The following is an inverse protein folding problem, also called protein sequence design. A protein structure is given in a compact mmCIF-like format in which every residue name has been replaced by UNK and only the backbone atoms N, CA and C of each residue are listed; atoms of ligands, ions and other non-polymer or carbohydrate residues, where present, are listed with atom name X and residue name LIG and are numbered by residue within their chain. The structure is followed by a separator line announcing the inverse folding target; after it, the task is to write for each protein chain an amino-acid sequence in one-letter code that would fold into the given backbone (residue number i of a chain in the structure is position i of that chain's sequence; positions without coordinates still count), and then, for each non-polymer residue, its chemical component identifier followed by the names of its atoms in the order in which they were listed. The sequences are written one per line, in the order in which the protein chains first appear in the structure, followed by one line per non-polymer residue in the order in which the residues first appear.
data_IF_503852313044
#
_entry.id   IF_503852313044
#
_cell.length_a   1.000
_cell.length_b   1.000
_cell.length_c   1.000
_cell.angle_alpha   90.00
_cell.angle_beta   90.00
_cell.angle_gamma   90.00
#
_symmetry.space_group_name_H-M   'P 1'
#
loop_
_entity.id
_entity.type
_entity.pdbx_description
1 polymer ?
#
# COMPACT_ATOMS: atom_id res chain seq x y z
N UNK A 1 -18.07 -1.36 -7.27
CA UNK A 1 -17.07 -2.06 -7.97
C UNK A 1 -16.38 -3.07 -6.31
N UNK A 2 -15.50 -4.03 -6.87
CA UNK A 2 -15.34 -4.56 -6.01
C UNK A 2 -13.81 -4.59 -5.33
N UNK A 3 -13.28 -5.01 -4.49
CA UNK A 3 -11.70 -4.98 -3.88
C UNK A 3 -10.74 -4.81 -4.68
N UNK A 4 -9.63 -4.43 -4.68
CA UNK A 4 -8.82 -4.65 -5.52
C UNK A 4 -7.75 -5.95 -5.74
N UNK A 5 -7.53 -6.47 -6.52
CA UNK A 5 -7.13 -7.84 -6.65
C UNK A 5 -5.29 -7.65 -6.94
N UNK A 6 -4.69 -8.64 -5.99
CA UNK A 6 -3.60 -8.87 -6.25
C UNK A 6 -3.43 -10.62 -6.97
N UNK A 7 -2.88 -10.72 -8.21
CA UNK A 7 -2.85 -11.68 -8.83
C UNK A 7 -1.81 -12.63 -8.61
N UNK A 8 -1.97 -13.46 -8.18
CA UNK A 8 -0.72 -14.87 -7.68
C UNK A 8 -0.34 -15.74 -8.78
N UNK A 9 0.77 -15.65 -9.51
CA UNK A 9 0.96 -16.84 -10.43
C UNK A 9 2.43 -17.57 -9.60
N UNK A 10 2.59 -18.83 -10.28
CA UNK A 10 3.67 -19.57 -10.05
C UNK A 10 4.26 -20.24 -11.33
N UNK A 11 5.39 -19.93 -11.98
CA UNK A 11 6.17 -20.53 -13.47
C UNK A 11 7.01 -21.39 -12.94
N UNK A 12 7.12 -22.21 -11.38
CA UNK A 12 7.71 -23.10 -11.25
C UNK A 12 6.41 -24.01 -10.78
N UNK A 13 6.43 -25.29 -11.38
CA UNK A 13 5.46 -26.07 -11.09
C UNK A 13 5.36 -27.00 -9.76
N UNK A 14 6.32 -26.37 -8.99
CA UNK A 14 6.36 -27.71 -7.58
C UNK A 14 6.36 -26.64 -6.26
N UNK A 15 6.02 -24.90 -6.36
CA UNK A 15 5.12 -24.29 -6.07
C UNK A 15 3.65 -23.89 -6.30
N UNK A 16 3.07 -24.15 -5.37
CA UNK A 16 1.67 -23.67 -5.51
C UNK A 16 1.55 -22.10 -5.56
N UNK A 17 0.74 -21.15 -6.02
CA UNK A 17 0.98 -20.00 -5.94
C UNK A 17 -0.50 -19.93 -3.81
N UNK A 18 -1.29 -20.86 -3.76
CA UNK A 18 -1.30 -20.81 -2.47
C UNK A 18 -0.93 -20.75 -1.24
N UNK A 19 0.65 -21.33 -1.90
CA UNK A 19 1.39 -21.27 -0.48
C UNK A 19 2.03 -19.88 -0.17
N UNK A 20 1.96 -19.39 -1.40
CA UNK A 20 2.52 -18.02 -1.14
C UNK A 20 1.20 -16.66 -0.50
N UNK A 21 -0.13 -17.15 -0.95
CA UNK A 21 -0.66 -16.71 -0.03
C UNK A 21 -1.08 -17.18 1.43
N UNK A 22 -0.68 -17.88 1.72
CA UNK A 22 -0.43 -18.51 3.32
C UNK A 22 0.88 -18.23 3.31
N UNK A 23 1.57 -17.66 2.63
CA UNK A 23 2.92 -16.83 4.00
C UNK A 23 2.52 -15.09 4.04
N UNK A 24 1.74 -14.98 3.10
CA UNK A 24 1.27 -13.40 2.78
C UNK A 24 0.50 -12.92 4.21
N UNK A 25 -0.33 -14.11 4.47
CA UNK A 25 -1.40 -13.82 5.53
C UNK A 25 -1.47 -14.34 6.63
N UNK A 26 0.03 -15.23 6.94
CA UNK A 26 0.20 -15.59 7.86
C UNK A 26 -0.83 -16.88 8.62
N UNK A 27 -1.40 -18.13 7.48
CA UNK A 27 -2.48 -18.58 7.84
C UNK A 27 -2.56 -19.59 6.76
N UNK A 28 -3.07 -20.35 7.32
CA UNK A 28 -3.90 -21.52 6.22
C UNK A 28 -4.70 -20.98 5.22
N UNK A 29 -5.18 -21.35 3.53
CA UNK A 29 -5.85 -21.18 2.84
C UNK A 29 -7.48 -21.90 3.39
N UNK A 30 -8.05 -22.32 4.09
CA UNK A 30 -9.07 -23.16 5.08
C UNK A 30 -10.05 -21.99 5.73
N UNK A 31 -9.51 -20.75 5.91
CA UNK A 31 -10.37 -19.92 6.26
C UNK A 31 -10.44 -18.63 5.34
N UNK A 32 -11.53 -17.95 5.27
CA UNK A 32 -11.97 -16.68 4.82
C UNK A 32 -11.66 -17.25 3.45
N UNK A 33 -12.42 -17.55 2.24
CA UNK A 33 -12.09 -17.48 1.16
C UNK A 33 -13.39 -17.29 0.43
N UNK A 34 -13.28 -16.11 -0.52
CA UNK A 34 -14.33 -15.78 -1.47
C UNK A 34 -14.11 -16.18 -2.83
N UNK A 35 -15.32 -16.14 -3.38
CA UNK A 35 -15.34 -16.67 -4.85
C UNK A 35 -15.54 -15.47 -5.91
N UNK A 36 -14.16 -15.58 -6.68
CA UNK A 36 -14.47 -14.10 -7.32
C UNK A 36 -14.87 -14.72 -8.66
N UNK A 37 -16.59 -14.05 -9.43
CA UNK A 37 -17.34 -13.62 -9.78
C UNK A 37 -17.47 -14.96 -10.19
N UNK A 38 -18.76 -15.01 -11.32
CA UNK A 38 -19.81 -15.96 -11.62
C UNK A 38 -19.13 -17.38 -11.87
N UNK A 39 -17.75 -17.68 -11.97
CA UNK A 39 -17.20 -19.30 -12.58
C UNK A 39 -16.93 -19.79 -11.09
N UNK A 40 -16.86 -20.93 -10.78
CA UNK A 40 -16.83 -21.84 -9.65
C UNK A 40 -15.46 -21.80 -8.92
N UNK A 41 -14.65 -21.50 -9.96
CA UNK A 41 -13.21 -21.85 -9.56
C UNK A 41 -12.37 -21.06 -9.39
N UNK A 42 -12.66 -19.62 -9.44
CA UNK A 42 -11.79 -18.52 -8.86
C UNK A 42 -11.89 -18.25 -7.38
N UNK A 43 -10.85 -18.77 -6.93
CA UNK A 43 -11.29 -18.53 -5.51
C UNK A 43 -9.86 -17.37 -4.76
N UNK A 44 -10.65 -16.29 -4.04
CA UNK A 44 -9.96 -14.75 -3.63
C UNK A 44 -10.09 -15.24 -2.22
N UNK A 45 -8.55 -14.61 -1.64
CA UNK A 45 -8.13 -14.54 0.22
C UNK A 45 -8.56 -12.82 -0.04
N UNK A 46 -9.59 -12.82 1.06
CA UNK A 46 -9.42 -11.26 1.34
C UNK A 46 -7.94 -11.03 2.37
N UNK A 47 -7.06 -9.67 2.24
CA UNK A 47 -6.36 -9.45 2.77
C UNK A 47 -6.30 -8.15 3.50
N UNK A 48 -6.48 -7.95 4.72
CA UNK A 48 -6.65 -6.33 5.34
C UNK A 48 -5.27 -6.02 5.53
N UNK A 49 -4.91 -4.51 5.01
CA UNK A 49 -3.94 -3.42 5.21
C UNK A 49 -4.41 -2.66 6.27
N UNK A 50 -3.44 -2.50 7.14
CA UNK A 50 -3.50 -1.88 8.23
C UNK A 50 -2.43 -0.64 7.98
N UNK A 51 -2.55 0.55 7.69
CA UNK A 51 -1.33 1.10 8.71
C UNK A 51 -1.55 2.61 9.37
N UNK A 52 -0.97 2.76 9.29
CA UNK A 52 -0.86 4.55 10.37
C UNK A 52 -1.61 5.22 9.93
N UNK A 53 -2.06 5.73 8.12
CA UNK A 53 -2.44 6.50 7.82
C UNK A 53 -3.92 6.23 7.02
N UNK A 54 -4.57 4.86 6.76
CA UNK A 54 -5.73 4.17 6.49
C UNK A 54 -5.25 2.92 6.34
N UNK A 55 -6.89 2.35 6.04
CA UNK A 55 -7.28 0.91 6.11
C UNK A 55 -7.81 0.47 4.80
N UNK A 56 -7.32 -0.38 4.25
CA UNK A 56 -7.69 -0.80 3.03
C UNK A 56 -8.24 -2.26 3.06
N UNK A 57 -8.47 -3.16 2.15
CA UNK A 57 -8.87 -4.68 1.61
C UNK A 57 -8.16 -4.75 0.36
N UNK A 58 -7.43 -6.02 0.05
CA UNK A 58 -7.32 -6.58 -1.39
C UNK A 58 -7.87 -7.97 -1.43
N UNK A 59 -7.53 -8.61 -2.57
CA UNK A 59 -8.06 -9.67 -2.31
C UNK A 59 -7.12 -10.16 -3.19
N UNK A 60 -6.27 -11.45 -2.60
CA UNK A 60 -5.07 -12.24 -2.90
C UNK A 60 -6.33 -13.24 -3.91
N UNK A 61 -5.46 -13.10 -4.88
CA UNK A 61 -5.82 -14.36 -5.98
C UNK A 61 -4.93 -15.25 -6.10
N UNK A 62 -4.59 -16.45 -5.71
CA UNK A 62 -4.09 -17.99 -6.36
C UNK A 62 -4.60 -18.49 -8.13
N UNK A 63 -3.67 -18.26 -8.84
CA UNK A 63 -4.24 -18.40 -10.21
C UNK A 63 -3.36 -19.55 -10.66
N UNK A 64 -4.33 -20.90 -10.77
CA UNK A 64 -3.62 -22.30 -10.90
C UNK A 64 -2.94 -22.47 -12.10
N UNK A 65 -2.40 -21.02 -12.91
CA UNK A 65 -1.78 -21.96 -14.30
C UNK A 65 -0.85 -20.82 -14.51
N UNK A 66 0.66 -20.67 -14.91
CA UNK A 66 1.46 -19.85 -15.46
C UNK A 66 1.26 -18.87 -16.24
N UNK A 67 0.01 -19.52 -17.39
CA UNK A 67 -0.49 -18.93 -18.45
C UNK A 67 -1.59 -17.89 -18.52
N UNK A 68 -0.75 -16.35 -19.04
CA UNK A 68 -1.22 -15.40 -18.56
C UNK A 68 -3.15 -15.38 -19.36
N UNK A 69 -2.68 -15.90 -20.10
CA UNK A 69 -4.12 -16.15 -21.37
C UNK A 69 -4.55 -16.41 -20.51
N UNK A 70 -4.89 -17.50 -19.58
CA UNK A 70 -6.15 -18.14 -19.08
C UNK A 70 -6.35 -17.31 -17.88
N UNK A 71 -6.10 -16.11 -17.07
CA UNK A 71 -7.05 -15.35 -16.26
C UNK A 71 -7.75 -14.96 -16.93
N UNK A 72 -8.93 -14.56 -16.28
CA UNK A 72 -10.48 -14.80 -16.26
C UNK A 72 -10.69 -13.05 -16.55
N UNK A 73 -11.23 -12.58 -17.50
CA UNK A 73 -11.47 -10.97 -17.55
C UNK A 73 -12.55 -10.35 -16.35
N UNK A 74 -13.40 -11.21 -15.78
CA UNK A 74 -13.17 -10.57 -14.49
C UNK A 74 -12.89 -10.27 -13.50
N UNK A 75 -11.76 -10.97 -13.29
CA UNK A 75 -10.46 -10.49 -12.49
C UNK A 75 -9.29 -9.84 -13.09
N UNK A 76 -9.41 -10.19 -14.09
CA UNK A 76 -8.04 -8.95 -14.29
C UNK A 76 -8.24 -7.44 -14.44
N UNK A 77 -10.14 -6.89 -14.78
CA UNK A 77 -10.52 -5.41 -14.71
C UNK A 77 -10.41 -5.68 -13.31
N UNK A 78 -10.04 -5.91 -12.35
CA UNK A 78 -9.45 -5.55 -10.93
C UNK A 78 -8.24 -5.64 -10.40
N UNK A 79 -7.96 -6.42 -11.21
CA UNK A 79 -6.15 -6.40 -10.94
C UNK A 79 -5.30 -5.29 -10.90
N UNK A 80 -5.08 -4.91 -9.92
CA UNK A 80 -3.99 -3.40 -9.34
C UNK A 80 -2.40 -4.34 -9.29
N UNK A 81 -2.08 -5.49 -8.75
CA UNK A 81 -1.35 -5.83 -8.21
C UNK A 81 -0.91 -7.16 -8.78
N UNK A 82 0.53 -7.90 -9.19
CA UNK A 82 0.55 -9.15 -9.30
C UNK A 82 2.12 -9.30 -9.16
N UNK A 83 2.24 -11.02 -8.41
CA UNK A 83 2.96 -11.47 -8.01
C UNK A 83 3.17 -12.87 -9.09
N UNK A 84 4.78 -12.91 -9.46
CA UNK A 84 5.16 -13.50 -10.26
C UNK A 84 6.30 -14.48 -9.50
N UNK A 85 6.11 -15.59 -8.85
CA UNK A 85 6.99 -17.09 -8.41
C UNK A 85 7.20 -17.60 -9.64
N UNK A 86 8.78 -17.54 -9.59
CA UNK A 86 9.59 -18.26 -10.47
C UNK A 86 11.14 -18.86 -9.68
N UNK A 87 11.15 -20.54 -10.31
CA UNK A 87 12.69 -21.19 -10.00
C UNK A 87 14.31 -19.73 -10.32
N UNK A 88 14.77 -19.57 -9.03
CA UNK A 88 16.06 -18.92 -9.41
C UNK A 88 17.16 -20.16 -10.68
N UNK A 89 16.59 -21.86 -10.12
CA UNK A 89 17.72 -22.16 -11.10
C UNK A 89 17.16 -22.48 -12.31
N UNK A 90 15.90 -21.83 -12.52
CA UNK A 90 15.37 -22.80 -14.07
C UNK A 90 15.72 -20.86 -14.90
N UNK A 91 17.10 -20.88 -15.46
CA UNK A 91 17.33 -20.40 -16.69
C UNK A 91 15.99 -19.38 -17.77
N UNK A 92 15.32 -20.79 -17.82
CA UNK A 92 14.30 -20.72 -18.65
C UNK A 92 13.27 -19.44 -18.51
N UNK A 93 13.07 -19.32 -17.37
CA UNK A 93 11.88 -18.03 -16.89
C UNK A 93 12.36 -17.00 -17.91
N UNK A 94 13.96 -16.66 -18.05
CA UNK A 94 14.22 -15.53 -18.98
C UNK A 94 13.67 -14.88 -19.79
N UNK A 95 13.92 -16.06 -20.79
CA UNK A 95 12.50 -16.02 -21.88
C UNK A 95 11.15 -15.58 -21.75
N UNK A 96 10.50 -15.69 -20.81
CA UNK A 96 9.12 -15.89 -20.56
C UNK A 96 9.19 -14.34 -19.83
N UNK A 97 10.45 -13.89 -19.03
CA UNK A 97 9.90 -12.03 -18.55
C UNK A 97 9.35 -11.07 -20.03
N UNK A 98 9.82 -11.14 -20.75
CA UNK A 98 9.24 -10.55 -21.38
C UNK A 98 7.75 -10.05 -21.54
N UNK A 99 7.75 -11.53 -21.63
CA UNK A 99 5.99 -11.58 -21.76
C UNK A 99 4.83 -10.54 -20.58
N UNK A 100 5.92 -11.61 -19.48
CA UNK A 100 5.01 -10.85 -18.13
C UNK A 100 4.69 -9.40 -18.35
N UNK A 101 6.15 -8.80 -18.73
CA UNK A 101 6.40 -7.35 -18.51
C UNK A 101 5.82 -6.74 -19.47
N UNK A 102 5.55 -6.89 -20.57
CA UNK A 102 4.35 -6.52 -21.52
C UNK A 102 2.86 -7.09 -20.56
N UNK A 103 2.60 -7.81 -20.24
CA UNK A 103 1.18 -8.33 -19.65
C UNK A 103 0.73 -7.08 -18.45
N UNK A 104 2.00 -6.50 -17.74
CA UNK A 104 1.61 -5.61 -16.69
C UNK A 104 1.67 -4.54 -17.49
N UNK A 105 2.21 -3.95 -18.45
CA UNK A 105 1.74 -2.60 -19.44
C UNK A 105 0.70 -2.82 -20.28
N UNK A 106 0.30 -3.84 -20.57
CA UNK A 106 -1.03 -3.84 -21.91
C UNK A 106 -2.17 -3.83 -20.23
N UNK A 107 -2.25 -3.74 -19.12
CA UNK A 107 -3.10 -4.21 -18.41
C UNK A 107 -3.12 -2.87 -17.32
N UNK A 108 -1.89 -1.92 -16.80
CA UNK A 108 -1.90 -1.24 -16.74
C UNK A 108 -1.80 -1.47 -14.94
N UNK A 109 -1.20 -2.65 -14.69
CA UNK A 109 -0.74 -2.93 -13.53
C UNK A 109 0.42 -2.51 -12.46
N UNK A 110 0.13 -1.65 -11.92
CA UNK A 110 1.43 -1.06 -11.06
C UNK A 110 2.46 -1.44 -10.03
N UNK A 111 1.89 -2.30 -9.64
CA UNK A 111 2.15 -3.48 -8.13
C UNK A 111 2.55 -4.49 -9.09
N UNK A 112 3.47 -4.48 -9.33
CA UNK A 112 4.48 -5.78 -10.11
C UNK A 112 5.86 -6.19 -9.02
N UNK A 113 5.66 -7.41 -8.61
CA UNK A 113 6.60 -8.31 -8.39
C UNK A 113 7.37 -9.77 -8.65
N UNK A 114 8.31 -9.74 -9.07
CA UNK A 114 8.97 -11.13 -9.09
C UNK A 114 9.69 -11.61 -7.63
N UNK A 115 9.32 -12.87 -8.08
CA UNK A 115 9.70 -13.39 -6.70
C UNK A 115 10.49 -15.03 -6.77
N UNK A 116 11.22 -15.13 -5.64
CA UNK A 116 11.77 -16.52 -6.21
C UNK A 116 12.27 -16.59 -4.36
N UNK A 117 12.78 -18.17 -4.08
CA UNK A 117 13.22 -18.02 -3.21
C UNK A 117 14.34 -17.52 -2.79
N UNK A 118 15.60 -17.69 -3.47
CA UNK A 118 16.87 -17.00 -3.35
C UNK A 118 17.43 -16.80 -4.54
N UNK A 119 17.40 -15.92 -5.19
CA UNK A 119 18.80 -15.51 -6.34
C UNK A 119 19.63 -16.47 -6.59
N UNK A 120 20.61 -16.58 -7.48
CA UNK A 120 21.89 -16.91 -7.59
C UNK A 120 22.81 -16.19 -7.56
N UNK A 121 24.21 -16.00 -7.19
CA UNK A 121 25.32 -15.27 -7.77
C UNK A 121 25.93 -14.67 -8.44
N UNK A 122 25.62 -16.25 -9.36
CA UNK A 122 26.92 -16.38 -11.14
C UNK A 122 25.09 -16.96 -11.59
N UNK A 123 25.34 -16.66 -13.17
CA UNK A 123 24.52 -16.68 -14.18
C UNK A 123 25.05 -18.25 -14.40
N UNK A 124 26.40 -19.00 -14.27
CA UNK A 124 26.43 -20.62 -14.02
C UNK A 124 25.48 -21.17 -13.57
N UNK A 125 24.65 -20.72 -12.14
CA UNK A 125 24.30 -21.36 -11.33
C UNK A 125 22.47 -21.26 -11.31
N UNK A 126 22.41 -19.94 -11.63
CA UNK A 126 20.78 -19.65 -12.12
C UNK A 126 20.68 -18.42 -12.80
N UNK A 127 19.35 -17.82 -12.23
CA UNK A 127 18.90 -16.18 -12.63
C UNK A 127 19.90 -15.59 -11.62
N UNK A 128 20.48 -14.50 -12.08
CA UNK A 128 21.18 -13.23 -11.03
C UNK A 128 19.93 -12.38 -10.84
N UNK A 129 20.16 -11.58 -10.42
CA UNK A 129 19.40 -10.38 -9.34
C UNK A 129 19.43 -9.32 -11.01
N UNK A 130 20.58 -9.30 -11.07
CA UNK A 130 20.84 -8.08 -12.34
C UNK A 130 20.50 -8.68 -13.76
N UNK A 131 20.20 -10.04 -14.18
CA UNK A 131 19.89 -10.53 -15.04
C UNK A 131 18.12 -10.33 -15.08
N UNK A 132 17.19 -10.65 -14.34
CA UNK A 132 15.72 -10.10 -13.75
C UNK A 132 16.00 -9.07 -14.27
N UNK A 133 16.02 -7.93 -13.42
CA UNK A 133 15.89 -6.76 -13.51
C UNK A 133 16.29 -6.39 -15.26
N UNK A 134 17.45 -6.77 -15.26
CA UNK A 134 17.83 -6.09 -17.10
C UNK A 134 16.78 -6.93 -18.21
N UNK A 135 15.96 -7.76 -17.98
CA UNK A 135 14.58 -8.39 -18.60
C UNK A 135 13.44 -8.11 -18.24
N UNK A 136 13.19 -7.30 -17.38
CA UNK A 136 12.10 -6.82 -16.61
C UNK A 136 11.76 -5.42 -15.97
N UNK A 137 12.01 -4.30 -16.30
CA UNK A 137 12.33 -2.97 -15.46
C UNK A 137 11.43 -2.97 -14.44
N UNK A 138 9.83 -3.40 -14.96
CA UNK A 138 8.85 -3.01 -14.46
C UNK A 138 8.18 -3.79 -13.20
N UNK A 139 8.97 -4.61 -13.22
CA UNK A 139 8.49 -5.38 -11.59
C UNK A 139 9.65 -5.66 -10.85
N UNK A 140 9.49 -5.18 -9.69
CA UNK A 140 10.55 -5.43 -8.77
C UNK A 140 10.81 -6.93 -8.26
N UNK A 141 11.90 -7.37 -7.48
CA UNK A 141 12.05 -8.29 -7.31
C UNK A 141 12.47 -8.79 -5.69
N UNK A 142 11.82 -9.32 -5.53
CA UNK A 142 11.85 -10.00 -3.77
C UNK A 142 12.07 -11.36 -3.81
N UNK A 143 13.08 -11.96 -3.00
CA UNK A 143 14.06 -13.30 -2.64
C UNK A 143 12.91 -13.50 -1.21
N UNK A 144 12.10 -14.50 -1.52
CA UNK A 144 11.10 -15.22 -0.38
C UNK A 144 11.86 -15.45 0.94
N UNK A 145 13.20 -16.11 0.70
CA UNK A 145 14.30 -16.61 1.66
C UNK A 145 15.22 -16.29 0.98
N UNK A 146 16.12 -15.12 1.58
CA UNK A 146 17.19 -14.70 1.85
C UNK A 146 18.47 -15.46 1.94
N UNK A 147 19.70 -15.49 1.67
CA UNK A 147 20.95 -16.02 2.42
C UNK A 147 20.58 -15.08 3.44
N UNK A 148 21.28 -16.07 4.35
CA UNK A 148 21.91 -15.79 5.84
C UNK A 148 22.63 -14.31 5.93
N UNK A 149 23.47 -13.92 4.93
CA UNK A 149 24.10 -12.85 4.64
C UNK A 149 22.93 -11.59 4.60
N UNK A 150 22.35 -11.68 3.79
CA UNK A 150 21.37 -10.97 3.00
C UNK A 150 20.93 -10.63 4.63
N UNK A 151 19.92 -11.54 5.09
CA UNK A 151 19.71 -11.58 6.66
C UNK A 151 20.40 -10.85 7.38
N UNK A 152 21.35 -10.91 7.51
CA UNK A 152 22.42 -9.92 8.52
C UNK A 152 22.40 -8.83 8.12
N UNK A 153 22.49 -8.33 7.09
CA UNK A 153 22.72 -7.19 6.54
C UNK A 153 21.49 -6.27 6.32
N UNK A 154 20.46 -7.03 6.45
CA UNK A 154 18.70 -5.74 6.37
C UNK A 154 18.61 -5.95 7.82
N UNK A 155 19.32 -6.39 9.08
CA UNK A 155 19.33 -6.17 10.27
C UNK A 155 19.95 -5.35 10.62
N UNK A 156 20.70 -4.74 9.90
CA UNK A 156 21.59 -3.64 10.26
C UNK A 156 20.26 -2.47 10.43
N UNK A 157 20.46 -1.25 11.47
CA UNK A 157 19.73 -0.15 11.68
C UNK A 157 20.27 0.69 10.73
N UNK A 158 19.26 0.92 9.48
CA UNK A 158 19.92 2.44 8.62
C UNK A 158 18.34 2.85 9.50
N UNK A 159 19.12 4.42 9.53
CA UNK A 159 18.51 5.25 9.81
C UNK A 159 17.11 4.98 11.10
N UNK A 160 17.96 4.05 12.33
CA UNK A 160 16.31 3.59 13.14
C UNK A 160 15.71 2.47 12.53
N UNK A 161 15.61 2.02 11.85
CA UNK A 161 14.78 1.01 10.97
C UNK A 161 15.46 -0.14 10.37
N UNK A 162 14.92 -1.01 10.94
CA UNK A 162 15.27 -2.42 9.84
C UNK A 162 14.81 -2.97 8.96
N UNK A 163 15.70 -3.29 8.16
CA UNK A 163 14.95 -3.63 6.52
C UNK A 163 14.34 -4.46 6.59
N UNK A 164 13.25 -4.59 6.13
CA UNK A 164 12.10 -5.79 6.22
C UNK A 164 12.98 -6.96 4.81
N UNK A 165 12.94 -7.78 5.17
CA UNK A 165 13.26 -8.92 4.19
C UNK A 165 12.65 -10.22 3.98
N UNK A 166 12.81 -10.71 2.77
CA UNK A 166 11.93 -12.06 2.74
C UNK A 166 10.55 -11.63 2.70
N UNK A 167 9.40 -12.60 3.25
CA UNK A 167 8.14 -12.17 3.12
C UNK A 167 7.48 -10.57 3.81
N UNK A 168 8.15 -10.61 4.61
CA UNK A 168 8.41 -9.24 5.40
C UNK A 168 8.38 -7.69 4.57
N UNK A 169 9.21 -8.37 3.49
CA UNK A 169 9.56 -7.08 2.50
C UNK A 169 8.69 -6.94 1.64
N UNK A 170 7.69 -8.14 1.24
CA UNK A 170 6.97 -8.61 0.57
C UNK A 170 5.57 -7.52 0.96
N UNK A 171 5.32 -7.88 2.09
CA UNK A 171 3.92 -7.91 3.05
C UNK A 171 4.37 -5.59 3.37
N UNK A 172 5.20 -5.25 3.49
CA UNK A 172 6.12 -3.76 3.27
C UNK A 172 5.51 -3.45 1.93
N UNK A 173 6.17 -3.75 1.24
CA UNK A 173 5.86 -3.48 -0.48
C UNK A 173 4.72 -2.98 -0.60
N UNK A 174 3.51 -4.06 -0.42
CA UNK A 174 2.25 -4.34 -0.28
C UNK A 174 1.77 -2.91 0.41
N UNK A 175 2.23 -2.87 1.63
CA UNK A 175 1.83 -1.95 2.42
C UNK A 175 1.69 -0.35 2.46
N UNK A 176 2.88 -0.29 1.53
CA UNK A 176 3.37 1.25 0.78
C UNK A 176 2.90 1.87 -0.52
N UNK A 177 2.39 0.20 -1.26
CA UNK A 177 1.51 0.62 -2.29
C UNK A 177 0.04 1.83 -2.23
N UNK A 178 -0.43 2.12 -2.47
CA UNK A 178 -1.57 3.08 -2.44
C UNK A 178 -2.55 2.26 -3.26
N UNK A 179 -3.47 1.50 -3.20
CA UNK A 179 -4.77 0.92 -3.64
C UNK A 179 -5.75 2.00 -3.48
N UNK A 180 -6.60 1.31 -5.03
CA UNK A 180 -7.93 2.26 -4.84
C UNK A 180 -8.71 2.73 -4.32
N UNK A 181 -8.79 1.83 -3.45
CA UNK A 181 -10.06 1.50 -2.36
C UNK A 181 -9.45 2.00 -1.02
N UNK A 182 -8.25 2.95 -0.69
CA UNK A 182 -7.75 3.18 0.50
C UNK A 182 -8.72 3.89 0.86
N UNK A 183 -8.98 3.93 2.01
CA UNK A 183 -9.93 4.71 3.10
C UNK A 183 -9.18 5.55 4.23
N UNK A 184 -8.58 6.90 3.92
CA UNK A 184 -7.77 7.71 4.87
C UNK A 184 -8.32 7.77 6.10
N UNK A 185 -7.60 7.88 6.90
CA UNK A 185 -8.10 7.84 8.34
C UNK A 185 -7.61 10.00 8.70
N UNK A 186 -8.78 10.25 8.08
CA UNK A 186 -8.77 11.80 8.47
C UNK A 186 -8.82 12.30 10.23
N UNK A 187 -7.84 12.28 10.43
CA UNK A 187 -7.70 12.70 11.58
C UNK A 187 -8.46 13.54 12.42
N UNK A 188 -9.57 13.15 13.21
CA UNK A 188 -10.11 13.98 14.24
C UNK A 188 -9.37 14.84 15.00
N UNK A 189 -8.50 16.19 14.13
CA UNK A 189 -7.69 16.92 15.17
C UNK A 189 -8.69 18.27 14.87
N UNK A 190 -9.80 18.03 15.59
CA UNK A 190 -10.29 19.26 16.25
C UNK A 190 -12.06 18.43 17.30
N UNK A 191 -11.17 18.35 18.30
CA UNK A 191 -11.72 18.34 19.37
C UNK A 191 -10.51 17.92 20.68
N UNK A 192 -9.86 19.44 20.76
CA UNK A 192 -9.14 19.58 22.11
C UNK A 192 -10.33 20.43 22.93
N UNK A 193 -10.94 19.62 23.17
CA UNK A 193 -11.96 20.68 24.25
C UNK A 193 -10.52 20.50 25.70
N UNK A 194 -10.63 21.90 26.30
CA UNK A 194 -9.60 22.23 27.29
C UNK A 194 -10.23 21.95 29.14
N UNK A 195 -10.27 21.08 29.58
CA UNK A 195 -10.94 20.24 30.54
C UNK A 195 -9.61 20.76 31.67
N UNK A 196 -10.20 22.00 32.15
CA UNK A 196 -9.63 22.98 33.37
C UNK A 196 -10.32 22.04 34.88
N UNK A 197 -9.65 21.52 35.49
CA UNK A 197 -9.44 21.29 36.93
C UNK A 197 -11.25 21.12 37.80
N UNK A 198 -11.26 20.58 38.67
CA UNK A 198 -11.68 20.39 39.89
C UNK A 198 -12.73 19.50 40.59
N UNK A 199 -12.42 18.56 40.84
CA UNK A 199 -13.14 18.04 41.75
C UNK A 199 -14.24 17.79 42.32
N UNK A 200 -14.74 16.54 43.04
CA UNK A 200 -15.40 16.15 43.91
C UNK A 200 -15.87 14.72 44.04
N UNK A 201 -15.99 13.29 44.29
CA UNK A 201 -16.24 12.49 45.17
C UNK A 201 -17.25 11.45 44.96
N UNK A 202 -17.48 10.57 44.35
CA UNK A 202 -18.61 9.70 44.68
C UNK A 202 -19.37 9.49 45.69
N UNK A 203 -20.31 8.42 46.50
CA UNK A 203 -20.59 7.32 45.50
C UNK A 203 -22.33 7.36 45.66
N UNK A 204 -23.38 6.42 45.09
CA UNK A 204 -24.51 5.45 45.02
C UNK A 204 -26.22 5.86 45.29
N UNK A 205 -26.65 5.67 44.32
CA UNK A 205 -28.23 4.96 44.85
C UNK A 205 -29.35 5.36 44.07
N UNK A 206 -29.18 4.56 43.53
CA UNK A 206 -31.31 4.14 42.73
C UNK A 206 -32.23 4.11 43.80
N UNK A 207 -33.36 4.96 43.44
CA UNK A 207 -34.48 4.26 43.80
C UNK A 207 -35.67 4.83 42.58
N UNK A 208 -35.78 4.38 41.51
CA UNK A 208 -37.72 4.27 41.38
C UNK A 208 -38.42 5.29 41.61
N UNK A 209 -39.06 6.02 40.08
CA UNK A 209 -40.66 5.82 40.44
C UNK A 209 -41.34 7.27 40.66
N UNK A 210 -42.02 7.90 40.45
CA UNK A 210 -43.27 8.51 39.38
C UNK A 210 -43.55 9.73 39.17
N UNK A 211 -44.44 9.46 37.90
CA UNK A 211 -45.03 10.52 37.39
C UNK A 211 -45.15 11.74 37.86
N UNK A 212 -45.37 12.94 36.56
CA UNK A 212 -46.05 14.19 36.48
C UNK A 212 -46.01 14.45 34.89
N UNK A 213 -46.97 14.43 34.06
CA UNK A 213 -47.34 14.92 33.00
C UNK A 213 -47.11 16.15 32.42
N UNK A 214 -46.98 16.78 31.48
CA UNK A 214 -47.62 17.51 30.18
C UNK A 214 -46.50 18.25 29.32
N UNK A 215 -47.37 18.13 27.94
CA UNK A 215 -46.82 19.53 27.20
C UNK A 215 -45.99 20.03 26.57
N UNK A 216 -45.38 19.66 25.20
CA UNK A 216 -45.23 20.79 24.34
C UNK A 216 -43.79 19.93 23.55
N UNK A 217 -44.32 20.05 22.23
CA UNK A 217 -43.45 19.42 20.77
C UNK A 217 -42.07 20.57 20.46
N UNK A 218 -41.55 19.87 20.24
CA UNK A 218 -40.65 20.50 19.05
C UNK A 218 -39.37 20.50 18.41
N UNK A 219 -39.33 19.31 17.85
CA UNK A 219 -38.16 18.78 17.18
C UNK A 219 -37.11 20.22 16.78
N UNK A 220 -35.93 19.79 17.40
CA UNK A 220 -34.55 20.50 16.88
C UNK A 220 -33.91 19.72 16.27
N UNK A 221 -33.95 19.69 14.36
CA UNK A 221 -33.26 19.01 13.50
C UNK A 221 -31.69 19.31 14.07
N UNK A 222 -30.96 18.46 14.48
CA UNK A 222 -29.50 18.95 14.48
C UNK A 222 -29.14 18.87 12.63
N UNK A 223 -29.48 20.24 12.38
CA UNK A 223 -28.75 20.12 11.21
C UNK A 223 -27.38 20.81 10.91
N UNK A 224 -26.38 19.60 10.29
CA UNK A 224 -25.16 19.72 9.84
C UNK A 224 -25.17 20.75 9.31
N UNK A 225 -25.13 21.85 9.33
CA UNK A 225 -24.56 23.32 8.69
C UNK A 225 -23.64 22.62 8.34
N UNK A 226 -23.54 23.05 6.74
CA UNK A 226 -22.14 22.83 6.02
C UNK A 226 -22.60 23.88 5.55
N UNK A 227 -21.93 24.92 5.86
CA UNK A 227 -21.99 26.64 5.16
C UNK A 227 -21.48 26.50 4.52
N UNK A 228 -21.49 27.18 3.24
CA UNK A 228 -20.45 26.94 2.25
C UNK A 228 -18.80 27.81 2.28
N UNK A 229 -18.09 27.06 1.90
CA UNK A 229 -17.10 26.99 2.31
C UNK A 229 -16.59 29.17 2.02
N UNK A 230 -15.94 29.82 3.11
CA UNK A 230 -15.62 30.95 3.34
C UNK A 230 -14.64 31.18 1.97
N UNK A 231 -14.44 32.52 1.42
CA UNK A 231 -13.55 33.22 0.52
C UNK A 231 -12.23 32.15 1.11
N UNK A 232 -12.12 33.28 2.52
CA UNK A 232 -11.05 32.70 2.98
C UNK A 232 -10.23 31.03 3.17
N UNK A 233 -11.16 30.34 3.41
CA UNK A 233 -10.86 28.92 3.27
C UNK A 233 -10.46 28.36 1.38
N UNK A 234 -11.45 29.04 0.78
CA UNK A 234 -10.97 28.51 -0.94
C UNK A 234 -9.51 29.21 -1.08
N UNK A 235 -9.57 30.06 -0.56
CA UNK A 235 -8.04 30.44 -0.94
C UNK A 235 -6.72 29.87 -0.67
N UNK A 236 -6.90 29.14 0.82
CA UNK A 236 -6.43 28.76 1.58
C UNK A 236 -5.96 27.12 0.63
N UNK A 237 -7.33 26.68 0.33
CA UNK A 237 -7.52 25.52 -0.21
C UNK A 237 -6.76 25.41 -1.52
N UNK A 238 -6.46 26.59 -2.28
CA UNK A 238 -6.23 26.80 -3.33
C UNK A 238 -4.93 27.18 -3.45
N UNK A 239 -3.91 27.56 -2.62
CA UNK A 239 -2.57 27.78 -1.89
C UNK A 239 -2.14 26.62 -1.73
N UNK A 240 -2.57 25.55 -1.10
CA UNK A 240 -2.28 24.34 -0.61
C UNK A 240 -2.72 23.38 -2.27
N UNK A 241 -3.33 23.36 -2.58
CA UNK A 241 -3.50 22.55 -4.06
C UNK A 241 -2.59 23.06 -5.16
N UNK A 242 -2.06 24.61 -5.16
CA UNK A 242 -0.54 24.97 -6.09
C UNK A 242 0.77 24.40 -5.33
N UNK A 243 0.70 24.27 -4.23
CA UNK A 243 1.41 23.80 -3.61
C UNK A 243 2.33 21.98 -4.45
N UNK A 244 0.70 21.76 -3.89
CA UNK A 244 0.95 20.26 -4.22
C UNK A 244 1.02 19.83 -5.81
N UNK A 245 0.62 20.67 -6.48
CA UNK A 245 0.00 20.33 -8.37
C UNK A 245 2.14 20.67 -8.66
N UNK A 246 2.95 21.55 -7.94
CA UNK A 246 4.41 22.05 -7.93
C UNK A 246 5.02 20.65 -7.72
N UNK A 247 4.77 20.15 -6.24
CA UNK A 247 5.47 19.27 -6.49
C UNK A 247 5.31 17.88 -7.01
N UNK A 248 4.18 17.74 -7.37
CA UNK A 248 3.75 16.22 -8.06
C UNK A 248 4.62 16.70 -8.99
N UNK A 249 4.39 17.71 -10.35
CA UNK A 249 5.35 18.11 -11.86
C UNK A 249 6.96 17.79 -11.12
N UNK A 250 7.44 18.95 -10.04
CA UNK A 250 8.80 18.11 -10.00
C UNK A 250 9.53 16.77 -10.05
N UNK A 251 8.14 15.78 -8.96
CA UNK A 251 8.08 14.36 -9.03
C UNK A 251 8.23 13.57 -10.27
N UNK A 252 6.93 14.36 -10.76
CA UNK A 252 6.98 13.50 -12.21
C UNK A 252 8.23 13.74 -13.23
N UNK A 253 8.91 15.09 -13.61
CA UNK A 253 9.91 15.42 -13.73
C UNK A 253 11.56 14.43 -13.28
N UNK A 254 11.48 14.22 -12.23
CA UNK A 254 12.27 12.98 -11.80
C UNK A 254 12.57 11.20 -11.97
N UNK A 255 10.99 11.02 -12.60
CA UNK A 255 11.16 9.52 -12.68
C UNK A 255 11.77 8.94 -14.00
N UNK A 256 11.93 10.29 -14.71
CA UNK A 256 12.68 9.62 -16.23
C UNK A 256 13.87 9.46 -16.66
N UNK A 257 15.07 10.03 -15.66
CA UNK A 257 16.11 9.97 -15.64
C UNK A 257 17.14 9.39 -14.47
N UNK A 258 16.97 8.92 -13.06
CA UNK A 258 17.62 8.42 -11.84
C UNK A 258 18.42 7.50 -12.06
N UNK A 259 18.04 6.68 -13.09
CA UNK A 259 19.23 5.76 -13.62
C UNK A 259 20.66 6.05 -13.75
N UNK A 260 20.93 7.09 -14.20
CA UNK A 260 22.40 7.82 -14.44
C UNK A 260 22.72 8.60 -13.14
N UNK A 261 22.72 8.88 -12.09
CA UNK A 261 22.90 9.80 -11.00
C UNK A 261 23.22 8.86 -10.14
N UNK A 262 24.66 9.51 -9.86
CA UNK A 262 25.31 9.20 -8.63
C UNK A 262 24.86 9.37 -7.48
N UNK A 263 25.12 8.92 -6.11
CA UNK A 263 24.91 8.75 -5.01
C UNK A 263 24.67 10.30 -4.59
N UNK A 264 25.62 11.00 -4.87
CA UNK A 264 25.74 12.18 -4.31
C UNK A 264 24.44 13.51 -5.17
N UNK A 265 24.42 13.11 -6.00
CA UNK A 265 22.77 13.88 -6.88
C UNK A 265 22.00 13.10 -6.58
N UNK A 266 22.10 11.79 -5.83
CA UNK A 266 20.52 12.13 -5.15
C UNK A 266 20.09 12.54 -3.92
N UNK A 267 21.23 12.58 -2.96
CA UNK A 267 21.44 12.74 -2.02
C UNK A 267 21.11 14.32 -2.17
N UNK A 268 21.60 15.36 -2.86
CA UNK A 268 21.13 17.02 -3.04
C UNK A 268 19.76 16.93 -3.39
N UNK A 269 18.99 15.90 -4.23
CA UNK A 269 18.26 16.32 -4.63
C UNK A 269 16.89 15.82 -4.06
N UNK A 270 17.18 14.86 -2.92
CA UNK A 270 16.81 14.30 -1.83
C UNK A 270 16.07 15.92 -0.86
N UNK A 271 17.21 16.30 -0.27
CA UNK A 271 17.18 17.61 0.22
C UNK A 271 16.72 18.87 -0.43
N UNK A 272 16.46 19.07 -1.62
CA UNK A 272 15.96 19.87 -2.18
C UNK A 272 14.29 19.59 -2.06
N UNK A 273 14.31 18.59 -2.31
CA UNK A 273 12.65 17.89 -2.14
C UNK A 273 11.97 17.74 -0.66
N UNK A 274 13.31 17.58 0.45
CA UNK A 274 12.75 17.57 1.59
C UNK A 274 12.72 18.93 2.02
N UNK A 275 12.91 20.29 1.40
CA UNK A 275 13.28 21.56 1.72
C UNK A 275 11.89 22.40 0.85
N UNK A 276 11.64 21.84 -0.05
CA UNK A 276 9.82 22.12 -0.63
C UNK A 276 9.02 21.69 -0.03
N UNK A 277 9.41 20.16 0.98
CA UNK A 277 8.12 19.89 1.57
C UNK A 277 7.98 20.56 3.07
N UNK A 278 9.00 21.16 3.23
CA UNK A 278 9.23 21.67 4.53
C UNK A 278 9.01 23.09 4.51
N UNK A 279 9.35 23.99 3.46
CA UNK A 279 8.30 25.19 2.70
C UNK A 279 6.97 25.37 2.92
N UNK A 280 6.12 24.17 1.98
CA UNK A 280 4.87 23.98 2.33
C UNK A 280 4.54 23.93 3.98
N UNK A 281 5.25 23.59 4.80
CA UNK A 281 4.40 23.50 6.30
C UNK A 281 4.93 24.57 6.95
N UNK A 282 6.03 25.70 6.72
CA UNK A 282 6.33 26.36 7.11
C UNK A 282 5.43 27.63 6.93
N UNK A 283 4.76 27.66 6.09
CA UNK A 283 3.91 29.33 5.92
C UNK A 283 2.87 29.46 6.77
N UNK A 284 2.69 28.55 8.27
CA UNK A 284 1.75 28.54 9.15
C UNK A 284 2.03 28.88 10.30
N UNK A 285 3.22 29.27 10.44
CA UNK A 285 4.24 29.68 11.94
C UNK A 285 3.93 31.07 12.08
N UNK A 286 3.71 32.00 11.05
CA UNK A 286 4.18 33.54 10.88
C UNK A 286 3.09 34.62 11.35
N UNK A 287 1.87 34.35 11.97
CA UNK A 287 1.12 35.32 12.61
C UNK A 287 1.30 35.51 13.58
N UNK A 288 2.48 36.15 14.19
CA UNK A 288 2.64 36.90 15.38
C UNK A 288 2.25 38.01 15.50
N UNK A 289 0.58 38.45 15.83
CA UNK A 289 0.07 39.59 16.04
C UNK A 289 0.72 40.58 16.84
N UNK A 290 1.11 41.62 17.11
CA UNK A 290 1.83 42.42 17.69
C UNK A 290 0.31 43.43 18.51
#
# INVERSE_FOLDING_TARGET
MGEPIVLILSADATVQPESIVERIRKHTNGQDRITLGDAPESIGFPYQIHTKYYDTQVVLCAHGSADLSTVPSAILKRTEGMLIYFDAKDRTFLERLPAYGAFVQQHEIEFGILLCSTLQESSAEGVTYAEAKSQCTVLDVIELEPSAEDEAEGREEVAGAVEATGVDELIQAMHNYIWSNVNIHRGSRNAAVPDGDGSALLPSANPGNDNGADGGGGGGEEEDDDGPITEEEERIIEAELNGFERLLTEVMNFQPNTSNWTRNERLMYAEELAEMFDEMFEEDDGVGHP
#
